data_IF_985958550982
#
_entry.id   IF_985958550982
#
_cell.length_a   1.000
_cell.length_b   1.000
_cell.length_c   1.000
_cell.angle_alpha   90.00
_cell.angle_beta   90.00
_cell.angle_gamma   90.00
#
_symmetry.space_group_name_H-M   'P 1'
#
loop_
_entity.id
_entity.type
_entity.pdbx_description
1 polymer ?
#
# COMPACT_ATOMS: atom_id res chain seq x y z
N UNK A 1 9.76 13.65 -43.76
CA UNK A 1 9.18 14.91 -43.11
C UNK A 1 7.99 14.47 -41.57
N UNK A 2 8.83 14.62 -40.58
CA UNK A 2 7.94 14.36 -39.55
C UNK A 2 7.20 15.63 -39.24
N UNK A 3 5.96 14.93 -39.21
CA UNK A 3 4.62 16.38 -38.50
C UNK A 3 4.55 16.35 -37.29
N UNK A 4 5.70 17.39 -36.36
CA UNK A 4 5.46 17.38 -35.23
C UNK A 4 4.22 18.67 -35.09
N UNK A 5 3.46 17.15 -35.08
CA UNK A 5 2.16 17.47 -33.96
C UNK A 5 2.34 18.20 -32.64
N UNK A 6 2.31 19.65 -32.68
CA UNK A 6 2.02 19.89 -31.07
C UNK A 6 0.74 19.84 -30.54
N UNK A 7 0.69 18.85 -29.82
CA UNK A 7 -0.27 18.68 -28.76
C UNK A 7 -0.88 19.78 -27.89
N UNK A 8 -2.10 19.75 -28.51
CA UNK A 8 -2.73 21.52 -27.84
C UNK A 8 -2.41 21.87 -26.18
N UNK A 9 -1.78 22.38 -25.87
CA UNK A 9 -2.12 23.01 -24.29
C UNK A 9 -3.64 23.19 -23.97
N UNK A 10 -3.76 22.32 -23.14
CA UNK A 10 -4.84 22.37 -22.53
C UNK A 10 -4.72 23.71 -21.53
N UNK A 11 -5.62 25.03 -21.84
CA UNK A 11 -5.66 25.76 -21.05
C UNK A 11 -7.02 25.64 -20.08
N UNK A 12 -7.03 25.69 -18.76
CA UNK A 12 -7.79 26.00 -18.05
C UNK A 12 -8.13 27.15 -17.73
N UNK A 13 -9.76 27.91 -17.89
CA UNK A 13 -9.68 29.41 -17.73
C UNK A 13 -9.83 29.30 -15.74
N UNK A 14 -9.04 30.38 -14.87
CA UNK A 14 -9.64 30.54 -13.91
C UNK A 14 -11.11 30.42 -13.24
N UNK A 15 -12.26 31.05 -14.20
CA UNK A 15 -13.63 30.32 -13.89
C UNK A 15 -13.58 28.87 -13.85
N UNK A 16 -13.01 28.12 -14.86
CA UNK A 16 -13.25 26.56 -14.45
C UNK A 16 -12.84 25.75 -13.55
N UNK A 17 -12.20 26.53 -12.30
CA UNK A 17 -11.61 25.92 -11.47
C UNK A 17 -12.16 25.89 -10.34
N UNK A 18 -12.88 24.86 -9.62
CA UNK A 18 -14.03 24.24 -8.46
C UNK A 18 -12.95 24.77 -6.95
N UNK A 19 -11.69 23.76 -7.12
CA UNK A 19 -10.69 24.72 -6.25
C UNK A 19 -9.21 25.40 -7.02
N UNK A 20 -8.31 25.85 -5.58
CA UNK A 20 -7.60 26.39 -5.89
C UNK A 20 -6.37 25.64 -5.90
N UNK A 21 -5.90 25.01 -7.07
CA UNK A 21 -4.77 24.52 -7.08
C UNK A 21 -3.55 24.34 -6.18
N UNK A 22 -3.18 23.24 -5.73
CA UNK A 22 -1.76 23.76 -4.81
C UNK A 22 -0.63 24.29 -5.20
N UNK A 23 -0.52 23.63 -6.97
CA UNK A 23 0.50 24.89 -7.41
C UNK A 23 -0.12 25.92 -8.50
N UNK A 24 -0.19 27.00 -7.84
CA UNK A 24 -0.96 28.05 -8.52
C UNK A 24 0.42 28.89 -9.45
N UNK A 25 1.55 29.06 -8.58
CA UNK A 25 2.92 29.58 -9.30
C UNK A 25 3.72 28.71 -9.02
N UNK A 26 4.43 27.91 -10.47
CA UNK A 26 5.58 27.35 -10.17
C UNK A 26 7.00 28.18 -9.66
N UNK A 27 7.12 28.80 -10.08
CA UNK A 27 8.13 29.60 -10.09
C UNK A 27 8.56 30.04 -8.69
N UNK A 28 7.58 30.20 -7.83
CA UNK A 28 7.50 30.87 -5.96
C UNK A 28 7.87 29.36 -5.71
N UNK A 29 7.12 28.23 -5.79
CA UNK A 29 6.48 27.39 -5.13
C UNK A 29 8.23 26.75 -5.26
N UNK A 30 8.49 26.57 -5.89
CA UNK A 30 10.11 25.91 -6.68
C UNK A 30 11.07 26.75 -5.80
N UNK A 31 11.08 28.52 -5.47
CA UNK A 31 11.79 28.79 -4.89
C UNK A 31 11.84 28.34 -3.62
N UNK A 32 10.78 28.36 -2.67
CA UNK A 32 10.26 28.10 -1.86
C UNK A 32 10.73 26.55 -1.54
N UNK A 33 10.44 25.71 -2.20
CA UNK A 33 10.66 24.25 -1.81
C UNK A 33 11.83 23.77 -1.05
N UNK A 34 11.31 22.95 0.08
CA UNK A 34 12.44 22.54 0.60
C UNK A 34 12.17 21.10 0.83
N UNK A 35 13.10 19.58 0.89
CA UNK A 35 12.82 18.40 1.62
C UNK A 35 12.50 18.27 3.25
N UNK A 36 13.51 19.35 4.10
CA UNK A 36 12.77 19.85 5.19
C UNK A 36 11.20 20.37 5.80
N UNK A 37 10.97 21.17 4.71
CA UNK A 37 9.47 21.59 4.91
C UNK A 37 8.14 20.82 4.04
N UNK A 38 9.05 20.18 3.26
CA UNK A 38 8.14 18.98 3.17
C UNK A 38 7.49 17.58 3.71
N UNK A 39 8.47 17.58 4.83
CA UNK A 39 9.08 16.34 6.09
C UNK A 39 8.08 16.97 7.22
N UNK A 40 8.30 18.74 7.22
CA UNK A 40 7.36 19.25 8.54
C UNK A 40 5.55 19.11 7.69
N UNK A 41 5.58 18.69 6.57
CA UNK A 41 3.87 18.36 6.66
C UNK A 41 3.84 17.32 7.51
N UNK A 42 4.24 16.37 7.56
CA UNK A 42 3.93 15.08 8.00
C UNK A 42 4.63 15.08 9.98
N UNK A 43 3.39 14.19 10.46
CA UNK A 43 3.36 14.53 11.76
C UNK A 43 4.79 13.37 12.29
N UNK A 44 4.95 12.44 11.95
CA UNK A 44 6.00 11.56 12.81
C UNK A 44 5.23 10.63 13.85
N UNK A 45 6.16 9.83 14.25
CA UNK A 45 5.95 8.86 15.48
C UNK A 45 5.96 9.86 16.42
N UNK A 46 5.26 9.66 17.42
CA UNK A 46 5.17 10.76 18.68
C UNK A 46 6.21 10.30 19.42
N UNK A 47 6.33 11.10 20.35
CA UNK A 47 7.97 11.46 21.34
C UNK A 47 9.32 11.37 20.15
N UNK A 48 9.17 11.57 19.29
CA UNK A 48 10.14 11.35 18.49
C UNK A 48 11.00 10.10 17.53
N UNK A 49 9.90 8.99 17.93
CA UNK A 49 10.70 7.93 17.90
C UNK A 49 10.56 7.09 16.28
N UNK A 50 10.51 8.76 15.35
CA UNK A 50 10.96 8.31 13.66
C UNK A 50 9.48 8.73 12.75
N UNK A 51 9.38 7.64 11.89
CA UNK A 51 8.78 8.00 10.54
C UNK A 51 8.15 6.88 10.39
N UNK A 52 6.99 6.47 10.37
CA UNK A 52 6.26 5.34 9.76
C UNK A 52 5.20 6.03 8.81
N UNK A 53 5.56 4.74 7.54
CA UNK A 53 4.31 5.64 6.38
C UNK A 53 2.98 5.30 7.08
N UNK A 54 2.93 3.83 7.58
CA UNK A 54 1.34 3.71 7.98
C UNK A 54 0.82 4.73 9.04
N UNK A 55 2.00 5.15 9.84
CA UNK A 55 1.33 6.27 11.06
C UNK A 55 0.61 7.52 10.12
N UNK A 56 1.72 8.04 9.20
CA UNK A 56 1.10 9.05 7.90
C UNK A 56 0.04 8.39 7.68
N UNK A 57 -0.40 7.61 6.66
CA UNK A 57 -1.43 7.27 5.92
C UNK A 57 -2.78 6.86 6.72
N UNK A 58 -2.51 6.18 8.21
CA UNK A 58 -3.66 6.05 8.54
C UNK A 58 -3.68 6.70 10.31
N UNK A 59 -3.02 6.65 11.77
CA UNK A 59 -2.72 6.64 12.70
C UNK A 59 -3.04 8.06 13.09
N UNK A 60 -2.52 9.13 12.41
CA UNK A 60 -2.36 10.18 12.51
C UNK A 60 -4.23 11.02 12.19
N UNK A 61 -4.81 10.33 11.37
CA UNK A 61 -5.82 10.72 10.93
C UNK A 61 -7.06 10.23 11.57
N UNK A 62 -7.27 9.00 12.38
CA UNK A 62 -8.09 8.31 13.10
C UNK A 62 -7.75 8.79 14.39
N UNK A 63 -6.77 9.27 14.77
CA UNK A 63 -6.15 10.14 16.48
C UNK A 63 -7.46 11.63 16.09
N UNK A 64 -7.72 12.13 14.78
CA UNK A 64 -8.05 13.58 14.69
C UNK A 64 -9.46 13.41 14.16
N UNK A 65 -9.60 14.54 13.67
CA UNK A 65 -11.20 15.18 12.95
C UNK A 65 -11.46 14.21 12.05
N UNK A 66 -10.49 13.58 11.48
CA UNK A 66 -10.40 12.55 10.03
C UNK A 66 -11.55 11.06 10.44
N UNK A 67 -11.46 10.66 11.99
CA UNK A 67 -11.48 9.57 12.54
C UNK A 67 -12.94 8.87 11.51
N UNK A 68 -13.91 9.33 11.63
CA UNK A 68 -14.90 8.80 10.80
C UNK A 68 -15.32 8.58 9.74
N UNK A 69 -14.18 9.88 8.70
CA UNK A 69 -14.16 9.91 7.44
C UNK A 69 -13.91 8.39 6.92
N UNK A 70 -14.63 8.32 5.52
CA UNK A 70 -14.00 6.94 4.30
C UNK A 70 -13.19 7.33 4.46
N UNK A 71 -11.82 6.33 4.38
CA UNK A 71 -10.33 6.51 3.81
C UNK A 71 -10.36 5.29 2.60
N UNK A 72 -11.06 4.25 2.91
CA UNK A 72 -11.17 3.37 1.51
C UNK A 72 -12.29 2.96 1.47
N UNK A 73 -12.58 2.66 0.24
CA UNK A 73 -14.01 2.33 -0.51
C UNK A 73 -13.68 1.48 -1.42
N UNK A 74 -13.89 0.31 -1.41
CA UNK A 74 -13.88 -0.47 -2.29
C UNK A 74 -15.35 -1.45 -3.11
N UNK A 75 -15.35 -1.42 -4.23
CA UNK A 75 -16.32 -1.57 -4.47
C UNK A 75 -16.14 -3.42 -5.60
N UNK A 76 -16.89 -4.21 -5.66
CA UNK A 76 -16.85 -5.09 -6.03
C UNK A 76 -17.51 -5.49 -7.69
N UNK A 77 -17.07 -6.55 -8.31
CA UNK A 77 -17.68 -6.68 -9.72
C UNK A 77 -19.20 -6.37 -10.20
N UNK A 78 -20.10 -7.08 -9.04
CA UNK A 78 -21.16 -7.23 -8.86
C UNK A 78 -21.92 -6.18 -8.27
N UNK A 79 -21.24 -5.05 -8.46
CA UNK A 79 -21.63 -3.48 -7.77
C UNK A 79 -21.83 -3.67 -5.89
N UNK A 80 -21.61 -4.69 -5.42
CA UNK A 80 -21.75 -4.28 -3.92
C UNK A 80 -20.00 -3.91 -3.57
N UNK A 81 -19.97 -3.36 -2.33
CA UNK A 81 -18.86 -2.43 -1.51
C UNK A 81 -18.81 -2.49 -0.11
N UNK A 82 -17.79 -1.82 0.31
CA UNK A 82 -17.27 -1.65 1.56
C UNK A 82 -17.09 -0.70 1.47
N UNK A 83 -16.85 0.19 2.81
CA UNK A 83 -16.21 1.19 3.12
C UNK A 83 -15.61 1.48 4.33
N UNK A 84 -14.31 1.78 4.57
CA UNK A 84 -13.56 1.59 5.83
C UNK A 84 -13.32 3.21 6.32
N UNK A 85 -13.53 3.21 7.28
CA UNK A 85 -12.99 4.89 8.19
C UNK A 85 -11.67 4.61 8.41
N UNK A 86 -11.20 6.05 8.98
CA UNK A 86 -9.32 5.82 9.42
C UNK A 86 -9.64 5.42 10.28
N UNK A 87 -10.92 5.33 11.34
CA UNK A 87 -11.06 4.09 12.43
C UNK A 87 -10.96 2.76 12.09
N UNK A 88 -12.21 2.07 11.68
CA UNK A 88 -11.84 0.79 10.66
C UNK A 88 -10.61 0.63 10.24
N UNK A 89 -10.00 1.26 9.46
CA UNK A 89 -8.82 1.25 9.13
C UNK A 89 -7.46 0.63 10.29
N UNK A 90 -7.14 1.78 10.98
CA UNK A 90 -6.74 1.80 12.47
C UNK A 90 -6.80 0.38 13.25
N UNK A 91 -8.19 -0.04 13.35
CA UNK A 91 -8.44 -1.42 14.36
C UNK A 91 -7.78 -2.40 13.15
N UNK A 92 -8.30 -2.54 11.55
CA UNK A 92 -7.79 -3.74 11.41
C UNK A 92 -6.51 -3.38 11.07
N UNK A 93 -5.56 -2.82 10.80
CA UNK A 93 -3.98 -2.74 10.54
C UNK A 93 -3.31 -2.86 11.69
N UNK A 94 -4.07 -2.58 12.66
CA UNK A 94 -3.26 -3.20 14.36
C UNK A 94 -3.32 -4.17 14.44
N UNK A 95 -4.75 -4.60 14.28
CA UNK A 95 -4.73 -6.28 14.39
C UNK A 95 -3.68 -7.27 14.06
N UNK A 96 -3.64 -7.10 12.75
CA UNK A 96 -2.84 -7.32 11.51
C UNK A 96 -0.89 -7.17 11.82
N UNK A 97 -0.97 -6.10 12.41
CA UNK A 97 0.68 -5.69 13.16
C UNK A 97 0.66 -6.75 14.23
N UNK A 98 -0.41 -6.70 15.16
CA UNK A 98 -0.40 -8.16 16.30
C UNK A 98 0.16 -9.48 15.81
N UNK A 99 -0.89 -9.98 14.61
CA UNK A 99 -0.99 -11.21 13.96
C UNK A 99 0.80 -11.45 13.50
N UNK A 100 1.22 -10.23 12.81
CA UNK A 100 2.73 -10.90 12.78
C UNK A 100 3.52 -10.46 14.01
N UNK A 101 3.41 -10.18 14.55
CA UNK A 101 3.97 -9.92 16.50
C UNK A 101 3.86 -10.75 16.88
N UNK A 102 2.93 -11.40 16.85
CA UNK A 102 2.52 -12.94 17.38
C UNK A 102 3.07 -14.23 16.73
N UNK A 103 3.40 -14.16 15.64
CA UNK A 103 3.70 -15.25 14.66
C UNK A 103 5.20 -14.86 14.72
N UNK A 104 6.10 -13.92 15.78
CA UNK A 104 7.45 -14.09 15.47
C UNK A 104 7.91 -13.12 14.35
N UNK A 105 7.01 -12.60 13.87
CA UNK A 105 7.81 -11.55 12.79
C UNK A 105 7.99 -9.90 12.92
N UNK A 106 8.81 -9.70 12.43
CA UNK A 106 9.46 -7.96 12.98
C UNK A 106 10.08 -6.63 12.12
N UNK A 107 10.93 -6.18 12.40
CA UNK A 107 11.52 -5.40 12.07
C UNK A 107 12.27 -5.74 10.73
N UNK A 108 12.25 -5.46 9.93
CA UNK A 108 12.86 -5.55 8.31
C UNK A 108 12.89 -7.21 7.93
N UNK A 109 11.40 -7.92 8.66
CA UNK A 109 11.29 -9.23 7.99
C UNK A 109 10.36 -9.28 6.97
N UNK A 110 10.60 -9.54 5.89
CA UNK A 110 9.67 -9.93 4.37
C UNK A 110 8.67 -10.32 4.30
N UNK A 111 7.15 -9.55 4.12
CA UNK A 111 5.74 -10.04 4.19
C UNK A 111 5.45 -10.14 2.34
N UNK A 112 5.20 -11.03 2.18
CA UNK A 112 4.76 -11.21 0.67
C UNK A 112 3.41 -11.41 0.73
N UNK A 113 2.83 -10.12 -0.35
CA UNK A 113 1.12 -10.34 -0.35
C UNK A 113 0.23 -10.86 -2.09
N UNK A 114 0.16 -11.91 -2.33
CA UNK A 114 -0.23 -11.95 -3.45
C UNK A 114 -1.86 -11.82 -3.34
N UNK A 115 -2.39 -11.04 -3.39
CA UNK A 115 -4.06 -10.66 -3.74
C UNK A 115 -3.95 -10.14 -4.71
N UNK A 116 -5.89 -10.16 -5.04
CA UNK A 116 -6.46 -9.31 -6.33
C UNK A 116 -6.34 -7.72 -5.34
N UNK A 117 -7.14 -6.95 -6.12
CA UNK A 117 -7.19 -5.68 -5.26
C UNK A 117 -8.78 -5.49 -4.28
N UNK A 118 -8.09 -5.94 -3.29
CA UNK A 118 -9.52 -6.27 -1.90
C UNK A 118 -8.90 -5.59 -0.40
N UNK A 119 -10.22 -5.15 0.10
CA UNK A 119 -9.34 -4.70 1.52
C UNK A 119 -8.89 -4.99 2.03
N UNK A 120 -8.31 -6.57 2.18
CA UNK A 120 -7.25 -7.00 2.93
C UNK A 120 -5.93 -6.35 2.51
N UNK A 121 -5.76 -6.59 1.43
CA UNK A 121 -4.34 -6.60 0.70
C UNK A 121 -4.20 -5.09 1.85
N UNK A 122 -4.92 -3.78 1.57
CA UNK A 122 -4.22 -2.65 2.60
C UNK A 122 -4.01 -2.46 3.80
N UNK A 123 -5.25 -3.45 4.13
CA UNK A 123 -4.94 -3.92 5.81
C UNK A 123 -3.74 -4.79 5.95
N UNK A 124 -3.25 -5.79 4.87
CA UNK A 124 -1.88 -6.35 5.21
C UNK A 124 -0.78 -5.33 4.71
N UNK A 125 -1.32 -4.30 4.03
CA UNK A 125 0.60 -3.36 3.52
C UNK A 125 0.48 -2.80 4.37
N UNK A 126 -0.68 -2.03 5.51
CA UNK A 126 -0.29 -0.98 6.13
C UNK A 126 -0.29 -1.93 7.77
N UNK A 127 -0.73 -2.55 7.50
CA UNK A 127 -0.43 -3.53 9.39
C UNK A 127 1.01 -4.22 9.08
N UNK A 128 2.05 -4.56 8.28
CA UNK A 128 3.18 -4.63 7.35
C UNK A 128 4.01 -3.35 8.01
N UNK A 129 3.93 -3.04 7.20
CA UNK A 129 4.40 -0.94 7.71
C UNK A 129 4.52 -0.88 9.03
N UNK A 130 3.26 -1.08 10.34
CA UNK A 130 3.20 -0.50 11.33
C UNK A 130 3.95 -1.46 12.25
N UNK A 131 4.01 -2.76 11.90
CA UNK A 131 5.11 -3.97 12.26
C UNK A 131 6.24 -3.51 12.22
N UNK A 132 7.04 -2.40 11.81
CA UNK A 132 8.08 -2.22 10.94
C UNK A 132 8.71 -3.29 10.27
N UNK A 133 7.71 -4.63 9.32
CA UNK A 133 8.04 -5.13 8.73
C UNK A 133 8.19 -5.10 7.29
N UNK A 134 8.99 -5.85 6.24
CA UNK A 134 9.01 -4.92 4.95
C UNK A 134 7.70 -6.06 3.55
N UNK A 135 7.09 -4.84 3.46
CA UNK A 135 6.27 -5.25 2.47
C UNK A 135 5.99 -5.49 1.09
N UNK A 136 6.23 -6.73 1.05
CA UNK A 136 6.09 -7.19 -0.63
C UNK A 136 5.27 -7.38 -1.75
N UNK A 137 4.62 -6.46 -2.23
CA UNK A 137 3.33 -7.07 -2.71
C UNK A 137 4.17 -7.59 -4.25
N UNK A 138 3.16 -8.97 -4.53
CA UNK A 138 3.00 -9.46 -5.63
C UNK A 138 2.04 -9.64 -6.48
N UNK A 139 2.13 -9.43 -8.00
CA UNK A 139 1.30 -9.06 -8.84
C UNK A 139 0.10 -10.23 -9.09
N UNK A 140 -0.99 -9.93 -8.82
CA UNK A 140 -2.13 -11.43 -8.88
C UNK A 140 -2.30 -12.27 -9.84
N UNK A 141 -1.49 -11.59 -11.14
CA UNK A 141 -1.36 -12.07 -12.41
C UNK A 141 -0.32 -12.64 -12.36
N UNK A 142 0.81 -12.96 -12.18
CA UNK A 142 2.16 -13.75 -11.90
C UNK A 142 1.50 -15.52 -12.06
N UNK A 143 2.27 -16.37 -12.97
CA UNK A 143 2.53 -17.46 -12.73
C UNK A 143 3.09 -18.06 -11.56
N UNK A 144 3.35 -19.12 -11.68
CA UNK A 144 3.89 -19.39 -10.32
C UNK A 144 5.61 -19.58 -10.11
N UNK A 145 5.92 -19.43 -11.72
CA UNK A 145 7.79 -19.20 -11.71
C UNK A 145 7.93 -18.00 -11.31
N UNK A 146 7.37 -16.65 -12.03
CA UNK A 146 7.17 -15.42 -11.21
C UNK A 146 7.40 -14.99 -10.07
N UNK A 147 6.39 -15.58 -9.09
CA UNK A 147 6.62 -15.78 -7.79
C UNK A 147 6.96 -16.26 -7.31
N UNK A 148 7.43 -17.49 -7.11
CA UNK A 148 9.11 -18.42 -6.60
C UNK A 148 9.92 -17.32 -7.14
N UNK A 149 10.63 -16.82 -7.96
CA UNK A 149 11.54 -16.05 -7.90
C UNK A 149 11.44 -14.80 -6.77
N UNK A 150 10.83 -14.45 -7.12
CA UNK A 150 10.23 -12.95 -6.24
C UNK A 150 10.30 -13.20 -4.45
N UNK A 151 9.55 -14.22 -4.28
CA UNK A 151 9.76 -14.79 -2.79
C UNK A 151 11.04 -15.30 -2.73
N UNK A 152 11.99 -15.58 -3.31
CA UNK A 152 12.81 -16.08 -2.93
C UNK A 152 13.70 -15.19 -2.69
N UNK A 153 14.34 -14.44 -3.70
CA UNK A 153 14.93 -13.02 -3.15
C UNK A 153 14.56 -12.20 -2.30
N UNK A 154 13.10 -12.18 -1.91
CA UNK A 154 12.72 -11.01 -0.96
C UNK A 154 12.98 -12.04 0.46
N UNK A 155 13.31 -13.50 0.51
CA UNK A 155 13.41 -13.91 1.65
C UNK A 155 12.25 -14.33 2.73
N UNK A 156 10.84 -13.79 2.14
CA UNK A 156 10.06 -13.58 2.65
C UNK A 156 9.61 -14.69 3.27
N UNK A 157 9.21 -14.04 4.99
CA UNK A 157 8.93 -14.88 5.79
C UNK A 157 7.37 -15.56 5.78
N UNK A 158 6.60 -14.31 5.84
CA UNK A 158 5.08 -14.45 5.58
C UNK A 158 4.92 -14.57 4.12
N UNK A 159 3.53 -15.30 3.81
CA UNK A 159 2.68 -15.21 3.07
C UNK A 159 1.68 -14.91 2.72
N UNK A 160 0.91 -13.60 2.57
CA UNK A 160 -0.75 -13.41 2.46
C UNK A 160 -1.34 -13.72 1.58
N UNK A 161 -2.42 -14.68 0.85
CA UNK A 161 -2.56 -14.85 -0.33
C UNK A 161 -4.52 -15.52 0.04
N UNK A 162 -5.25 -15.72 -1.03
CA UNK A 162 -6.40 -15.76 -1.33
C UNK A 162 -6.30 -17.18 -1.30
N UNK A 163 -7.17 -17.87 -0.97
CA UNK A 163 -7.66 -19.21 -1.17
C UNK A 163 -7.29 -20.04 -2.33
N UNK A 164 -8.07 -18.79 -3.59
CA UNK A 164 -8.43 -19.48 -4.51
C UNK A 164 -6.73 -19.37 -5.40
N UNK A 165 -5.61 -18.39 -4.97
CA UNK A 165 -4.71 -17.82 -5.51
C UNK A 165 -3.89 -18.70 -4.73
N UNK A 166 -3.66 -19.37 -2.99
CA UNK A 166 -3.05 -20.62 -2.84
C UNK A 166 -3.03 -21.92 -3.90
N UNK A 167 -4.34 -22.50 -3.76
CA UNK A 167 -4.51 -23.46 -4.93
C UNK A 167 -4.03 -23.34 -5.91
N UNK A 168 -4.15 -22.48 -6.77
CA UNK A 168 -3.76 -22.17 -7.92
C UNK A 168 -2.11 -21.60 -8.34
N UNK A 169 -1.56 -21.21 -7.73
CA UNK A 169 -0.09 -20.65 -8.03
C UNK A 169 0.45 -20.96 -6.64
N UNK A 170 0.30 -21.44 -5.57
CA UNK A 170 1.08 -21.48 -4.22
C UNK A 170 1.39 -22.82 -4.04
N UNK A 171 0.13 -23.56 -3.77
CA UNK A 171 -0.10 -25.23 -2.98
C UNK A 171 1.32 -25.96 -3.73
N UNK A 172 1.58 -25.74 -5.03
CA UNK A 172 2.77 -26.82 -5.72
C UNK A 172 4.25 -26.24 -5.94
N UNK A 173 4.19 -24.84 -5.25
CA UNK A 173 5.37 -24.48 -4.98
C UNK A 173 5.74 -24.18 -3.47
N UNK A 174 5.43 -24.68 -2.57
CA UNK A 174 5.61 -24.86 -0.92
C UNK A 174 6.62 -25.56 -0.95
N UNK A 175 7.33 -26.21 -1.50
CA UNK A 175 8.73 -26.77 -1.23
C UNK A 175 9.46 -25.95 -1.84
N UNK A 176 9.70 -25.05 -3.42
CA UNK A 176 10.20 -24.37 -3.67
C UNK A 176 10.41 -23.01 -2.93
N UNK A 177 9.28 -22.92 -1.71
CA UNK A 177 9.53 -21.49 -1.30
C UNK A 177 10.50 -21.72 0.81
N UNK A 178 11.47 -22.18 0.97
CA UNK A 178 11.99 -22.49 1.93
C UNK A 178 12.06 -21.14 2.92
N UNK A 179 12.16 -20.28 2.35
CA UNK A 179 11.72 -18.64 4.15
C UNK A 179 10.53 -18.71 4.10
N UNK A 180 9.58 -19.41 3.09
CA UNK A 180 8.14 -18.97 4.13
C UNK A 180 8.11 -19.42 5.00
N UNK A 181 7.81 -19.22 6.31
CA UNK A 181 7.63 -19.70 7.79
C UNK A 181 5.75 -20.01 7.57
N UNK A 182 5.14 -19.10 7.36
CA UNK A 182 3.60 -18.42 7.64
C UNK A 182 2.80 -18.29 6.64
N UNK A 183 1.99 -19.45 6.30
CA UNK A 183 0.76 -18.72 4.89
C UNK A 183 0.14 -17.97 5.60
N UNK A 184 -0.63 -17.32 5.57
CA UNK A 184 -1.96 -16.54 6.07
C UNK A 184 -2.94 -16.65 4.58
N UNK A 185 -4.11 -17.22 4.73
CA UNK A 185 -5.24 -17.13 3.84
C UNK A 185 -6.05 -16.44 3.85
N UNK A 186 -7.04 -15.64 3.10
CA UNK A 186 -7.81 -14.57 2.88
C UNK A 186 -8.86 -15.60 2.34
N UNK A 187 -9.96 -16.33 2.99
CA UNK A 187 -11.21 -16.84 2.49
C UNK A 187 -12.58 -17.41 3.30
N UNK A 188 -12.75 -18.60 2.94
CA UNK A 188 -13.99 -18.89 3.71
C UNK A 188 -13.56 -19.89 5.01
N UNK A 189 -14.64 -20.03 5.83
CA UNK A 189 -13.85 -20.67 7.29
C UNK A 189 -13.17 -22.36 6.71
N UNK A 190 -14.59 -22.87 5.73
CA UNK A 190 -14.34 -23.92 5.48
C UNK A 190 -13.33 -24.22 4.51
N UNK A 191 -12.85 -23.68 3.29
CA UNK A 191 -12.27 -23.94 1.94
C UNK A 191 -10.80 -23.18 2.62
N UNK A 192 -10.44 -22.81 3.61
CA UNK A 192 -9.39 -22.28 4.16
C UNK A 192 -8.75 -23.60 5.54
N UNK A 193 -9.49 -23.73 5.86
CA UNK A 193 -9.29 -25.19 6.95
C UNK A 193 -8.99 -26.72 5.77
N UNK A 194 -9.17 -26.73 4.44
CA UNK A 194 -9.13 -27.86 3.68
C UNK A 194 -7.47 -27.69 2.91
N UNK A 195 -7.01 -26.70 3.68
CA UNK A 195 -5.57 -26.03 3.14
C UNK A 195 -4.36 -26.76 4.07
N UNK A 196 -3.57 -27.44 3.89
CA UNK A 196 -2.69 -27.47 4.79
C UNK A 196 -1.53 -27.13 4.92
N UNK A 197 -0.97 -26.48 6.22
CA UNK A 197 -0.03 -25.68 6.71
C UNK A 197 -0.24 -24.61 6.41
N UNK A 198 -1.92 -23.88 6.32
CA UNK A 198 -1.80 -22.65 6.28
C UNK A 198 -2.75 -21.81 7.22
N UNK A 199 -3.05 -21.15 7.75
CA UNK A 199 -3.56 -20.18 8.86
C UNK A 199 -4.86 -19.14 7.88
N UNK A 200 -6.02 -19.44 8.81
CA UNK A 200 -7.49 -18.20 8.88
C UNK A 200 -6.91 -17.03 8.99
N UNK A 201 -6.31 -16.02 8.03
CA UNK A 201 -5.85 -14.43 7.96
C UNK A 201 -7.53 -13.68 8.84
N UNK A 202 -8.49 -14.32 8.63
CA UNK A 202 -9.73 -13.39 9.15
C UNK A 202 -10.32 -14.57 10.58
N UNK A 203 -9.94 -15.29 11.04
CA UNK A 203 -9.73 -15.85 12.66
C UNK A 203 -8.68 -15.39 12.94
N UNK A 204 -7.90 -15.13 12.48
CA UNK A 204 -6.64 -14.52 13.40
C UNK A 204 -6.83 -12.81 13.57
N UNK A 205 -7.58 -12.09 12.98
CA UNK A 205 -7.75 -10.58 12.86
C UNK A 205 -8.82 -10.27 13.96
N UNK A 206 -9.59 -11.49 13.87
CA UNK A 206 -10.58 -11.53 15.04
C UNK A 206 -10.26 -11.69 16.37
N UNK A 207 -9.40 -12.31 16.86
CA UNK A 207 -8.73 -12.37 17.97
C UNK A 207 -7.97 -11.39 18.37
N UNK A 208 -6.99 -10.75 17.61
CA UNK A 208 -5.91 -9.95 17.62
C UNK A 208 -6.56 -9.02 18.53
N UNK A 209 -5.35 -8.32 19.31
CA UNK A 209 -5.58 -7.06 20.20
C UNK A 209 -6.16 -5.67 18.58
N UNK A 210 -6.56 -4.96 18.94
CA UNK A 210 -6.65 -3.55 18.05
C UNK A 210 -6.36 -2.88 18.48
N UNK A 211 -5.46 -2.93 19.90
CA UNK A 211 -4.18 -1.88 20.10
C UNK A 211 -3.29 -2.22 19.74
N UNK A 212 -2.05 -1.42 18.67
CA UNK A 212 -0.64 -1.71 18.29
C UNK A 212 0.18 -0.32 18.50
N UNK A 213 1.62 -0.36 19.59
CA UNK A 213 1.99 0.64 19.34
C UNK A 213 3.33 0.46 18.40
N UNK A 214 3.44 1.12 17.20
CA UNK A 214 4.46 1.47 16.25
C UNK A 214 5.65 1.22 17.20
N UNK A 215 6.49 0.25 17.09
CA UNK A 215 8.14 0.67 17.22
C UNK A 215 8.89 1.35 16.95
N UNK A 216 9.58 2.03 17.49
CA UNK A 216 10.43 3.06 16.85
C UNK A 216 11.03 2.98 15.30
N UNK A 217 10.47 3.54 14.61
CA UNK A 217 10.73 3.27 12.96
C UNK A 217 11.70 4.37 12.28
N UNK A 218 13.26 3.41 12.42
CA UNK A 218 14.30 4.71 11.40
C UNK A 218 13.71 5.21 10.28
N UNK A 219 13.83 6.92 9.92
CA UNK A 219 13.35 6.93 8.32
C UNK A 219 13.50 5.92 7.31
N UNK A 220 15.06 5.48 7.42
CA UNK A 220 16.21 4.57 6.48
C UNK A 220 15.28 3.58 6.58
N UNK A 221 14.34 3.11 7.91
CA UNK A 221 14.13 1.65 7.55
C UNK A 221 13.68 1.17 6.40
N UNK A 222 13.81 -0.28 5.94
CA UNK A 222 13.04 -0.54 4.44
C UNK A 222 12.15 -0.81 4.92
N UNK A 223 10.82 -0.16 4.03
CA UNK A 223 9.55 -0.59 4.34
C UNK A 223 8.48 -1.44 3.09
N UNK A 224 9.14 -1.19 2.17
CA UNK A 224 8.83 -1.84 0.91
C UNK A 224 9.99 -2.02 -0.02
N UNK A 225 9.28 -3.98 -0.88
CA UNK A 225 10.58 -4.14 -1.62
C UNK A 225 9.51 -4.17 -2.69
N UNK A 226 9.60 -3.53 -3.75
CA UNK A 226 8.56 -3.92 -5.07
C UNK A 226 9.69 -4.04 -5.98
N UNK A 227 9.16 -5.11 -6.69
CA UNK A 227 9.96 -6.30 -8.13
C UNK A 227 9.64 -5.62 -9.36
N UNK A 228 10.56 -4.87 -9.82
CA UNK A 228 10.49 -4.34 -11.26
C UNK A 228 10.88 -5.97 -12.56
N UNK A 229 10.60 -5.66 -13.55
CA UNK A 229 10.81 -6.74 -14.74
C UNK A 229 12.21 -6.72 -15.21
N UNK A 230 13.24 -5.76 -14.89
CA UNK A 230 14.22 -5.71 -15.05
C UNK A 230 14.81 -5.87 -16.70
N UNK A 231 15.48 -5.58 -17.44
CA UNK A 231 15.81 -5.83 -18.78
C UNK A 231 16.56 -6.46 -18.89
N UNK A 232 16.64 -7.02 -18.34
CA UNK A 232 18.15 -9.11 -18.11
C UNK A 232 17.24 -9.94 -17.82
N UNK A 233 15.56 -10.01 -17.82
CA UNK A 233 14.72 -10.96 -17.54
C UNK A 233 14.97 -11.17 -16.18
N UNK A 234 15.50 -11.15 -15.43
CA UNK A 234 15.44 -11.61 -13.96
C UNK A 234 15.10 -10.14 -13.37
N UNK A 235 14.19 -11.02 -12.21
CA UNK A 235 13.51 -9.58 -11.15
C UNK A 235 14.55 -8.97 -10.56
N UNK A 236 14.22 -7.35 -10.51
CA UNK A 236 15.01 -6.39 -9.43
C UNK A 236 14.14 -6.66 -8.52
N UNK A 237 14.61 -6.31 -7.31
CA UNK A 237 14.36 -5.47 -6.43
C UNK A 237 14.79 -3.85 -5.78
N UNK A 238 13.72 -3.44 -6.29
CA UNK A 238 13.83 -1.86 -5.76
C UNK A 238 13.17 -2.00 -4.36
N UNK A 239 14.42 -1.20 -3.72
CA UNK A 239 14.12 -0.88 -2.17
C UNK A 239 13.08 0.25 -1.80
N UNK A 240 12.53 0.55 -0.93
CA UNK A 240 11.80 1.61 -0.33
C UNK A 240 11.87 1.58 1.27
N UNK A 241 12.66 3.42 1.75
CA UNK A 241 12.23 3.31 2.82
C UNK A 241 11.34 3.83 3.58
N UNK A 242 10.67 4.26 4.94
CA UNK A 242 9.81 4.94 4.97
C UNK A 242 9.65 6.68 5.06
N UNK A 243 11.40 7.20 4.90
CA UNK A 243 11.29 8.41 4.35
C UNK A 243 10.63 8.56 3.06
N UNK A 244 10.46 7.85 2.26
CA UNK A 244 9.85 8.04 0.94
C UNK A 244 8.50 8.52 0.85
N UNK A 245 7.91 8.47 1.87
CA UNK A 245 6.03 9.33 1.96
C UNK A 245 6.38 10.69 1.98
N UNK A 246 7.82 10.88 2.28
CA UNK A 246 8.11 12.54 2.18
C UNK A 246 7.72 13.00 1.29
N UNK A 247 8.43 12.21 -0.31
CA UNK A 247 8.43 12.56 -1.90
C UNK A 247 7.26 12.43 -1.70
N UNK A 248 6.84 10.90 -1.75
CA UNK A 248 4.88 10.73 -2.28
C UNK A 248 3.84 11.67 -1.54
N UNK A 249 4.01 12.43 -0.45
CA UNK A 249 3.61 13.34 0.02
C UNK A 249 3.43 14.80 -1.04
N UNK A 250 4.07 15.45 -0.90
CA UNK A 250 4.94 16.34 -2.08
C UNK A 250 4.51 15.39 -3.08
N UNK A 251 4.53 14.77 -3.78
CA UNK A 251 4.48 14.41 -5.28
C UNK A 251 2.96 14.66 -5.51
N UNK A 252 2.22 14.21 -4.57
CA UNK A 252 0.46 14.06 -4.61
C UNK A 252 0.14 15.12 -4.60
N UNK A 253 0.66 16.09 -3.56
CA UNK A 253 0.29 17.57 -3.53
C UNK A 253 0.73 18.07 -4.48
N UNK A 254 1.45 18.47 -5.02
CA UNK A 254 1.84 19.35 -6.29
C UNK A 254 1.56 18.81 -7.87
N UNK A 255 1.91 17.59 -8.19
CA UNK A 255 2.18 17.02 -9.22
C UNK A 255 0.78 15.98 -9.63
N UNK A 256 -0.24 15.51 -8.50
CA UNK A 256 -1.25 14.92 -8.55
C UNK A 256 -2.31 16.34 -8.52
N UNK A 257 -2.03 17.39 -7.71
CA UNK A 257 -3.15 18.11 -7.03
C UNK A 257 -3.90 17.35 -6.18
N UNK A 258 -3.73 16.93 -5.11
CA UNK A 258 -4.39 16.05 -4.45
C UNK A 258 -4.92 17.08 -3.01
N UNK A 259 -6.29 17.40 -3.01
CA UNK A 259 -7.29 18.14 -2.39
C UNK A 259 -7.53 16.87 -0.91
N UNK A 260 -7.64 17.55 0.37
CA UNK A 260 -8.92 16.84 1.12
C UNK A 260 -9.53 16.46 0.93
N UNK A 261 -10.82 16.46 0.01
CA UNK A 261 -11.76 15.98 -0.07
C UNK A 261 -11.83 14.98 -1.53
N UNK A 262 -10.58 14.76 -2.13
CA UNK A 262 -10.46 14.44 -3.36
C UNK A 262 -10.70 12.86 -3.28
N UNK A 263 -11.57 11.70 -3.81
CA UNK A 263 -11.79 10.74 -3.97
C UNK A 263 -10.74 10.10 -5.08
N UNK A 264 -9.49 9.41 -4.71
CA UNK A 264 -8.48 9.20 -5.40
C UNK A 264 -9.00 7.75 -5.82
N UNK A 265 -8.84 6.95 -7.05
CA UNK A 265 -9.11 6.14 -7.73
C UNK A 265 -7.96 5.53 -8.82
N UNK A 266 -7.12 4.65 -8.44
CA UNK A 266 -5.96 4.04 -9.64
C UNK A 266 -6.31 2.81 -9.83
N UNK A 267 -6.45 2.16 -11.19
CA UNK A 267 -6.84 1.02 -12.09
C UNK A 267 -5.68 -0.20 -12.25
N UNK A 268 -4.36 0.77 -11.83
CA UNK A 268 -3.18 -0.25 -11.49
C UNK A 268 -3.30 -0.95 -10.65
N UNK A 269 -2.55 -2.44 -10.65
CA UNK A 269 -2.66 -3.32 -10.03
C UNK A 269 -1.66 -2.90 -8.69
N UNK A 270 -1.87 -2.69 -7.32
CA UNK A 270 -0.93 -2.46 -6.49
C UNK A 270 0.83 -3.12 -6.69
N UNK A 271 0.24 -4.49 -6.73
CA UNK A 271 1.08 -5.00 -7.15
C UNK A 271 2.30 -5.14 -8.47
N UNK A 272 1.55 -4.62 -9.53
CA UNK A 272 2.39 -4.78 -10.67
C UNK A 272 3.13 -3.45 -10.92
N UNK A 273 4.01 -3.70 -11.73
CA UNK A 273 5.44 -2.34 -12.27
C UNK A 273 4.54 -0.84 -11.55
N UNK A 274 5.26 -0.11 -11.36
CA UNK A 274 4.59 1.23 -10.84
C UNK A 274 4.36 1.87 -12.53
N UNK A 275 3.33 1.42 -12.92
CA UNK A 275 3.52 2.72 -13.84
C UNK A 275 2.86 3.89 -13.04
N UNK A 276 3.55 5.04 -13.42
CA UNK A 276 3.38 6.30 -13.02
C UNK A 276 1.68 6.38 -12.74
N UNK A 277 1.27 7.06 -11.62
CA UNK A 277 -0.47 6.83 -11.55
C UNK A 277 -0.78 8.40 -12.53
N UNK A 278 -0.67 7.34 -13.89
CA UNK A 278 -1.86 8.27 -14.80
C UNK A 278 -3.09 8.60 -14.22
N UNK A 279 -3.03 10.01 -14.25
CA UNK A 279 -4.39 10.49 -12.98
C UNK A 279 -4.99 10.57 -14.38
N UNK A 280 -6.33 9.48 -13.94
CA UNK A 280 -7.45 9.89 -14.77
C UNK A 280 -8.16 9.95 -13.43
N UNK A 281 -7.75 11.61 -13.05
CA UNK A 281 -9.14 12.15 -12.29
C UNK A 281 -10.03 12.39 -12.64
N UNK A 282 -11.28 11.62 -13.12
CA UNK A 282 -12.51 11.82 -13.59
C UNK A 282 -13.50 12.45 -12.27
N UNK A 283 -13.48 13.86 -12.24
CA UNK A 283 -14.00 14.50 -11.53
C UNK A 283 -15.33 13.83 -11.43
N UNK A 284 -16.23 13.32 -10.96
CA UNK A 284 -17.58 12.79 -10.70
C UNK A 284 -18.24 14.51 -10.63
N UNK A 285 -18.49 15.23 -11.31
CA UNK A 285 -19.93 16.25 -11.10
C UNK A 285 -21.05 15.36 -11.03
N UNK A 286 -21.55 15.33 -9.75
CA UNK A 286 -22.60 14.88 -9.28
C UNK A 286 -23.46 16.88 -9.30
N UNK A 287 -24.47 16.85 -10.05
CA UNK A 287 -25.35 18.27 -10.53
C UNK A 287 -26.25 18.13 -8.93
#
# INVERSE_FOLDING_TARGET
MILSSRRPIIVKHPAELTVVPNLVDYDRVRADFSWSRARADLDGLPDGRGLNIAHEAVDRHAAGARRTRVALRWLSKDGSGRSYTYADLLDQTNRFANVLATLGVGKGDPVAVLAGRIPELYIAALGTLKNNSVFTPLFSAFGPEPIEARVNIARAKVLVTTDALYKKKIEGLRRSLPSIEHVLVIGEPGAVRALPGTRDLRALLAKADNRFTIPATDPEDIALLHFTSGTTGKPKGAVHVHQAVVAHHATARFALDFHPDDVFWCTADPSGSPAPPTASSRRSRTG
#
